data_IF_508499111890
#
_entry.id   IF_508499111890
#
_cell.length_a   1.000
_cell.length_b   1.000
_cell.length_c   1.000
_cell.angle_alpha   90.00
_cell.angle_beta   90.00
_cell.angle_gamma   90.00
#
_symmetry.space_group_name_H-M   'P 1'
#
loop_
_entity.id
_entity.type
_entity.pdbx_description
1 polymer ?
#
# COMPACT_ATOMS: atom_id res chain seq x y z
N UNK A 1 11.29 16.48 8.29
CA UNK A 1 9.98 17.54 8.40
C UNK A 1 9.39 16.65 9.36
N UNK A 2 8.48 17.44 10.40
CA UNK A 2 7.87 16.57 11.34
C UNK A 2 6.15 16.77 10.81
N UNK A 3 5.79 15.79 11.23
CA UNK A 3 4.26 15.51 10.67
C UNK A 3 3.42 16.44 11.84
N UNK A 4 4.31 17.16 12.65
CA UNK A 4 3.29 18.04 13.71
C UNK A 4 2.75 19.12 13.46
N UNK A 5 3.15 19.51 12.24
CA UNK A 5 2.87 20.35 11.67
C UNK A 5 1.24 20.36 11.11
N UNK A 6 1.34 19.39 10.42
CA UNK A 6 0.03 18.73 10.36
C UNK A 6 -1.13 18.87 10.81
N UNK A 7 -0.96 17.76 12.34
CA UNK A 7 -1.62 17.72 13.52
C UNK A 7 -2.19 18.69 13.83
N UNK A 8 -0.77 19.48 14.56
CA UNK A 8 -1.37 21.23 15.16
C UNK A 8 -2.23 22.06 14.51
N UNK A 9 -2.21 21.86 12.76
CA UNK A 9 -3.01 22.61 11.96
C UNK A 9 -4.16 21.82 11.49
N UNK A 10 -4.62 20.97 12.15
CA UNK A 10 -5.74 20.22 11.98
C UNK A 10 -6.00 19.37 10.27
N UNK A 11 -4.64 19.54 9.39
CA UNK A 11 -4.72 18.65 8.33
C UNK A 11 -4.29 17.20 8.44
N UNK A 12 -3.67 16.92 9.32
CA UNK A 12 -3.33 15.42 9.30
C UNK A 12 -4.45 15.11 10.76
N UNK A 13 -5.09 13.82 10.96
CA UNK A 13 -5.39 13.10 12.03
C UNK A 13 -5.17 11.83 12.04
N UNK A 14 -4.48 11.63 13.03
CA UNK A 14 -3.64 10.11 13.17
C UNK A 14 -4.54 9.56 14.57
N UNK A 15 -4.57 8.12 14.01
CA UNK A 15 -5.47 7.41 15.35
C UNK A 15 -4.79 6.28 14.98
N UNK A 16 -4.70 5.73 16.36
CA UNK A 16 -4.13 4.33 16.30
C UNK A 16 -5.27 3.04 16.75
N UNK A 17 -5.38 2.39 16.12
CA UNK A 17 -7.01 1.86 16.26
C UNK A 17 -6.03 0.07 16.98
N UNK A 18 -6.59 -0.24 17.72
CA UNK A 18 -6.26 -1.30 18.51
C UNK A 18 -7.69 -2.70 17.59
N UNK A 19 -7.51 -3.34 16.77
CA UNK A 19 -8.48 -4.23 16.13
C UNK A 19 -8.93 -5.36 17.27
N UNK A 20 -8.05 -6.03 18.53
CA UNK A 20 -8.70 -6.44 19.48
C UNK A 20 -9.66 -6.04 20.49
N UNK A 21 -10.00 -4.87 20.30
CA UNK A 21 -10.59 -3.76 21.20
C UNK A 21 -11.50 -3.14 20.61
N UNK A 22 -11.35 -3.19 18.99
CA UNK A 22 -12.61 -2.57 18.34
C UNK A 22 -13.71 -3.24 17.17
N UNK A 23 -14.27 -3.00 17.61
CA UNK A 23 -15.30 -4.16 16.75
C UNK A 23 -15.66 -3.38 15.30
N UNK A 24 -16.14 -3.76 14.29
CA UNK A 24 -16.36 -3.40 12.81
C UNK A 24 -17.01 -2.12 12.57
N UNK A 25 -18.06 -2.45 13.57
CA UNK A 25 -19.04 -1.43 13.40
C UNK A 25 -18.95 0.45 13.84
N UNK A 26 -17.73 -0.18 14.83
CA UNK A 26 -17.21 1.31 15.84
C UNK A 26 -16.36 1.62 14.87
N UNK A 27 -15.42 0.93 14.07
CA UNK A 27 -13.95 1.55 12.85
C UNK A 27 -15.11 2.40 11.86
N UNK A 28 -16.20 1.42 10.97
CA UNK A 28 -16.82 2.54 10.22
C UNK A 28 -17.51 3.55 10.82
N UNK A 29 -18.10 3.23 11.99
CA UNK A 29 -18.58 4.98 12.30
C UNK A 29 -17.37 5.99 12.76
N UNK A 30 -16.17 5.72 13.05
CA UNK A 30 -15.19 6.35 13.51
C UNK A 30 -14.72 7.05 12.43
N UNK A 31 -14.39 5.74 10.96
CA UNK A 31 -14.02 6.16 9.34
C UNK A 31 -15.00 7.47 9.29
N UNK A 32 -16.60 7.13 9.15
CA UNK A 32 -17.81 8.29 8.94
C UNK A 32 -17.70 9.52 9.57
N UNK A 33 -17.50 9.55 11.01
CA UNK A 33 -17.11 10.79 11.37
C UNK A 33 -16.40 11.53 11.33
N UNK A 34 -15.04 11.37 11.14
CA UNK A 34 -13.14 11.95 10.60
C UNK A 34 -14.59 12.33 8.91
N UNK A 35 -15.38 11.91 8.05
CA UNK A 35 -15.39 12.01 6.85
C UNK A 35 -16.76 13.36 7.36
N UNK A 36 -18.04 13.45 7.63
CA UNK A 36 -19.11 14.05 7.80
C UNK A 36 -18.62 15.01 8.74
N UNK A 37 -18.21 14.81 9.94
CA UNK A 37 -18.09 15.84 10.70
C UNK A 37 -16.70 16.83 11.01
N UNK A 38 -15.60 16.04 10.54
CA UNK A 38 -13.94 16.57 10.68
C UNK A 38 -13.70 16.90 9.23
N UNK A 39 -14.49 16.47 8.15
CA UNK A 39 -13.99 16.80 6.90
C UNK A 39 -13.40 16.38 5.96
N UNK A 40 -12.45 15.14 6.42
CA UNK A 40 -11.36 14.62 5.51
C UNK A 40 -11.83 14.56 4.26
N UNK A 41 -10.44 15.03 3.48
CA UNK A 41 -11.21 14.27 1.82
C UNK A 41 -9.93 13.09 1.52
N UNK A 42 -9.22 12.57 2.63
CA UNK A 42 -8.51 11.44 2.46
C UNK A 42 -8.63 10.35 3.62
N UNK A 43 -8.53 9.46 3.06
CA UNK A 43 -8.54 8.75 4.36
C UNK A 43 -7.07 7.10 3.91
N UNK A 44 -6.71 7.16 5.23
CA UNK A 44 -5.48 6.13 4.87
C UNK A 44 -5.41 4.81 6.01
N UNK A 45 -5.74 3.97 5.34
CA UNK A 45 -6.06 2.75 6.31
C UNK A 45 -4.49 1.89 6.60
N UNK A 46 -3.78 2.25 7.07
CA UNK A 46 -2.60 1.24 7.40
C UNK A 46 -2.17 0.44 8.95
N UNK A 47 -2.77 -0.85 8.85
CA UNK A 47 -2.64 -1.47 7.64
C UNK A 47 -4.46 -2.66 7.98
N UNK A 48 -4.54 -2.83 7.08
CA UNK A 48 -5.56 -3.80 6.86
C UNK A 48 -5.28 -5.21 7.28
N UNK A 49 -4.11 -6.06 7.31
CA UNK A 49 -3.66 -7.15 8.24
C UNK A 49 -3.99 -7.39 9.22
N UNK A 50 -3.79 -6.25 10.63
CA UNK A 50 -4.44 -6.40 11.78
C UNK A 50 -5.67 -6.81 11.77
N UNK A 51 -6.71 -5.74 11.22
CA UNK A 51 -8.14 -6.15 10.92
C UNK A 51 -8.43 -6.91 10.60
N UNK A 52 -7.92 -7.98 9.57
CA UNK A 52 -8.43 -9.40 8.84
C UNK A 52 -7.60 -10.64 10.14
N UNK A 53 -6.68 -10.27 10.73
CA UNK A 53 -6.17 -10.98 11.76
C UNK A 53 -6.96 -11.48 12.74
N UNK A 54 -7.45 -10.33 13.33
CA UNK A 54 -8.42 -10.05 14.75
C UNK A 54 -9.80 -10.65 14.71
N UNK A 55 -10.27 -11.06 13.61
CA UNK A 55 -11.84 -11.44 13.39
C UNK A 55 -11.87 -12.64 12.86
N UNK A 56 -12.70 -13.31 14.23
CA UNK A 56 -13.43 -14.63 13.47
C UNK A 56 -14.52 -14.47 12.69
N UNK A 57 -14.16 -14.99 11.24
CA UNK A 57 -14.91 -15.22 10.03
C UNK A 57 -15.13 -13.84 9.32
N UNK A 58 -13.27 -13.97 8.78
CA UNK A 58 -12.99 -13.27 7.40
C UNK A 58 -13.73 -12.79 6.32
N UNK A 59 -15.28 -13.85 5.61
CA UNK A 59 -15.77 -13.42 5.10
C UNK A 59 -17.20 -11.88 5.51
N UNK A 60 -17.01 -11.53 6.57
CA UNK A 60 -18.06 -10.78 6.85
C UNK A 60 -17.69 -9.53 6.83
N UNK A 61 -16.15 -10.12 7.27
CA UNK A 61 -14.85 -8.16 7.21
C UNK A 61 -15.19 -7.79 6.10
N UNK A 62 -15.05 -8.62 4.82
CA UNK A 62 -14.51 -8.22 3.86
C UNK A 62 -16.41 -7.57 3.18
N UNK A 63 -16.94 -8.24 3.31
CA UNK A 63 -18.32 -7.94 3.10
C UNK A 63 -18.14 -5.94 3.63
N UNK A 64 -17.99 -5.93 4.92
CA UNK A 64 -17.73 -4.81 5.62
C UNK A 64 -16.87 -3.91 4.98
N UNK A 65 -15.99 -3.92 4.57
CA UNK A 65 -15.05 -3.15 4.08
C UNK A 65 -15.27 -2.72 2.66
N UNK A 66 -16.24 -3.54 1.78
CA UNK A 66 -16.66 -3.47 1.01
C UNK A 66 -17.62 -1.93 1.02
N UNK A 67 -18.52 -2.18 1.96
CA UNK A 67 -19.53 -1.50 2.51
C UNK A 67 -19.03 0.30 2.71
N UNK A 68 -18.10 0.30 3.39
CA UNK A 68 -17.52 1.27 3.60
C UNK A 68 -16.75 2.17 2.83
N UNK A 69 -15.73 1.16 2.07
CA UNK A 69 -15.12 2.13 0.99
C UNK A 69 -16.30 1.78 0.05
N UNK A 70 -17.52 1.65 -0.94
CA UNK A 70 -18.68 2.40 -1.20
C UNK A 70 -19.16 3.32 -0.90
N UNK A 71 -19.09 3.31 0.50
CA UNK A 71 -20.08 4.85 0.84
C UNK A 71 -18.31 5.91 0.83
N UNK A 72 -17.16 5.78 0.75
CA UNK A 72 -16.24 6.49 1.07
C UNK A 72 -15.87 7.06 -0.25
N UNK A 73 -16.52 6.09 -1.49
CA UNK A 73 -16.19 6.71 -2.64
C UNK A 73 -17.60 7.34 -3.34
N UNK A 74 -18.44 7.11 -2.81
CA UNK A 74 -19.82 8.10 -2.88
C UNK A 74 -19.72 9.03 -2.79
N UNK A 75 -18.80 9.04 -1.43
CA UNK A 75 -18.70 10.73 -0.35
C UNK A 75 -17.44 11.50 -1.27
N UNK A 76 -16.96 10.89 -2.46
CA UNK A 76 -15.95 11.52 -3.02
C UNK A 76 -14.77 11.44 -2.49
N UNK A 77 -14.93 10.48 -0.89
CA UNK A 77 -13.40 10.46 -0.64
C UNK A 77 -12.44 9.35 -0.68
N UNK A 78 -10.94 10.29 -0.96
CA UNK A 78 -9.82 9.27 -1.11
C UNK A 78 -9.27 8.54 -0.70
N UNK A 79 -9.13 7.18 -0.55
CA UNK A 79 -8.90 6.24 0.07
C UNK A 79 -7.79 5.35 0.08
N UNK A 80 -6.95 4.91 0.70
CA UNK A 80 -5.83 4.33 0.52
C UNK A 80 -5.74 2.97 1.85
N UNK A 81 -5.57 1.95 1.00
CA UNK A 81 -5.62 0.64 2.00
C UNK A 81 -3.91 0.01 1.72
N UNK A 82 -3.58 -0.11 3.15
CA UNK A 82 -2.49 -0.43 3.46
C UNK A 82 -2.47 -1.76 3.22
N UNK A 83 -2.04 -2.69 2.56
CA UNK A 83 -1.79 -4.63 2.88
C UNK A 83 -0.57 -4.70 2.65
N UNK A 84 0.11 -5.57 3.64
CA UNK A 84 1.18 -6.66 3.76
C UNK A 84 1.02 -7.78 3.49
N UNK A 85 1.94 -8.07 2.23
CA UNK A 85 1.77 -9.44 1.80
C UNK A 85 2.65 -10.20 2.71
N UNK A 86 2.27 -10.97 3.67
CA UNK A 86 2.88 -12.31 4.16
C UNK A 86 3.99 -13.07 3.35
N UNK A 87 5.37 -13.34 3.15
CA UNK A 87 6.16 -13.99 2.19
C UNK A 87 7.01 -12.96 1.81
N UNK A 88 8.17 -12.41 2.28
CA UNK A 88 9.37 -12.17 1.52
C UNK A 88 10.22 -12.81 0.47
N UNK A 89 9.69 -13.96 0.30
CA UNK A 89 10.35 -14.53 -0.54
C UNK A 89 9.29 -16.13 -1.15
N UNK A 90 8.82 -16.04 -2.15
CA UNK A 90 8.01 -16.79 -2.84
C UNK A 90 6.31 -16.60 -2.69
N UNK A 91 5.83 -17.55 -3.39
CA UNK A 91 4.56 -17.38 -3.93
C UNK A 91 3.34 -17.35 -2.16
N UNK A 92 3.00 -16.13 -1.64
CA UNK A 92 2.22 -16.45 -0.92
C UNK A 92 1.13 -16.02 -1.31
N UNK A 93 0.31 -17.05 -1.62
CA UNK A 93 -1.31 -16.81 -2.37
C UNK A 93 -2.06 -15.90 -0.96
N UNK A 94 -2.44 -14.76 -1.03
CA UNK A 94 -3.06 -14.36 -0.27
C UNK A 94 -4.48 -15.22 -0.45
N UNK A 95 -4.63 -15.77 0.93
CA UNK A 95 -6.17 -16.37 1.13
C UNK A 95 -6.99 -15.83 0.62
N UNK A 96 -7.44 -13.90 0.83
CA UNK A 96 -7.88 -13.03 0.57
C UNK A 96 -8.05 -12.55 -0.78
N UNK A 97 -8.59 -12.70 -1.62
CA UNK A 97 -8.66 -11.66 -3.06
C UNK A 97 -9.54 -10.00 -2.44
N UNK A 98 -8.23 -9.12 -2.11
CA UNK A 98 -8.48 -7.74 -1.99
C UNK A 98 -8.93 -6.85 -3.13
N UNK A 99 -8.25 -7.38 -4.26
CA UNK A 99 -8.41 -6.73 -5.56
C UNK A 99 -9.85 -5.99 -5.64
N UNK A 100 -10.24 -6.99 -5.54
CA UNK A 100 -11.92 -6.36 -5.93
C UNK A 100 -12.20 -5.12 -4.95
N UNK A 101 -12.15 -4.67 -3.55
CA UNK A 101 -12.12 -3.66 -2.94
C UNK A 101 -11.30 -2.48 -3.80
N UNK A 102 -10.33 -2.34 -4.13
CA UNK A 102 -10.24 -1.23 -4.74
C UNK A 102 -10.18 -1.17 -6.72
N UNK A 103 -10.22 0.20 -6.46
CA UNK A 103 -10.26 0.86 -8.33
C UNK A 103 -8.91 1.08 -8.71
N UNK A 104 -7.94 1.02 -7.75
CA UNK A 104 -5.94 0.77 -8.43
C UNK A 104 -5.69 0.34 -7.40
N UNK A 105 -4.58 -0.70 -8.13
CA UNK A 105 -3.50 -1.84 -7.30
C UNK A 105 -2.48 -1.36 -7.43
N UNK A 106 -1.51 -0.59 -6.65
CA UNK A 106 -0.09 -0.54 -6.66
C UNK A 106 0.72 -1.60 -6.03
N UNK A 107 1.64 -2.32 -6.47
CA UNK A 107 2.28 -3.48 -5.61
C UNK A 107 3.64 -2.93 -5.49
N UNK A 108 4.23 -3.43 -4.31
CA UNK A 108 5.31 -3.28 -3.43
C UNK A 108 6.62 -4.43 -4.06
N UNK A 109 7.53 -5.13 -4.30
CA UNK A 109 7.90 -5.94 -4.03
C UNK A 109 9.42 -5.85 -4.27
N UNK A 110 10.23 -6.58 -3.26
CA UNK A 110 11.37 -6.82 -3.07
C UNK A 110 11.80 -7.83 -4.37
N UNK A 111 13.20 -8.00 -4.93
CA UNK A 111 13.90 -8.35 -5.71
C UNK A 111 15.59 -8.39 -5.40
N UNK A 112 16.17 -9.56 -5.52
CA UNK A 112 18.00 -9.90 -5.44
C UNK A 112 18.24 -9.12 -6.78
N UNK A 113 19.40 -8.40 -6.76
CA UNK A 113 20.49 -8.25 -8.18
C UNK A 113 21.71 -8.16 -7.19
N UNK A 114 23.11 -8.68 -8.21
CA UNK A 114 24.31 -8.17 -7.38
C UNK A 114 24.36 -8.30 -6.22
N UNK A 115 23.73 -9.02 -5.11
CA UNK A 115 24.24 -9.75 -4.05
C UNK A 115 23.04 -8.09 -2.98
N UNK A 116 22.45 -7.25 -3.17
CA UNK A 116 22.06 -5.95 -3.02
C UNK A 116 19.88 -6.74 -2.77
N UNK A 117 19.28 -6.17 -1.99
CA UNK A 117 17.65 -6.24 -2.35
C UNK A 117 17.43 -5.18 -2.27
N UNK A 118 16.73 -5.07 -3.57
CA UNK A 118 16.31 -3.66 -3.76
C UNK A 118 14.62 -3.84 -4.46
N UNK A 119 14.08 -2.83 -4.51
CA UNK A 119 12.42 -2.27 -4.14
C UNK A 119 11.52 -2.34 -5.46
N UNK A 120 10.98 -2.71 -5.73
CA UNK A 120 10.12 -2.88 -7.21
C UNK A 120 8.66 -2.46 -7.20
N UNK A 121 8.11 -0.45 -8.18
CA UNK A 121 6.99 -0.40 -7.95
C UNK A 121 6.11 -1.38 -9.36
N UNK A 122 5.01 -1.45 -9.25
CA UNK A 122 4.09 -1.91 -10.28
C UNK A 122 2.31 -1.54 -10.05
N UNK A 123 1.83 -0.83 -11.14
CA UNK A 123 0.05 -0.78 -11.03
C UNK A 123 -0.31 -2.13 -11.96
N UNK A 124 -0.54 -2.78 -11.12
CA UNK A 124 -1.08 -4.34 -11.54
C UNK A 124 -2.70 -4.03 -12.49
N UNK A 125 -3.49 -3.00 -11.57
CA UNK A 125 -5.17 -2.33 -11.83
C UNK A 125 -5.51 -0.80 -11.86
N UNK A 126 -6.13 -0.88 -12.77
CA UNK A 126 -6.76 0.55 -12.52
C UNK A 126 -7.89 0.34 -13.49
N UNK A 127 -9.13 1.01 -12.75
CA UNK A 127 -10.49 0.86 -13.43
C UNK A 127 -10.85 1.81 -14.52
N UNK A 128 -10.13 3.38 -13.92
CA UNK A 128 -10.66 4.10 -14.47
C UNK A 128 -9.60 5.08 -15.57
N UNK A 129 -8.75 4.44 -15.87
CA UNK A 129 -7.55 4.76 -17.20
C UNK A 129 -6.95 4.23 -17.46
N UNK A 130 -5.74 4.04 -18.17
CA UNK A 130 -5.02 3.26 -18.76
C UNK A 130 -3.76 4.05 -18.06
N UNK A 131 -3.34 2.54 -17.33
CA UNK A 131 -2.01 3.07 -16.45
C UNK A 131 -1.02 2.35 -16.97
N UNK A 132 0.30 2.19 -16.77
CA UNK A 132 1.55 2.27 -17.21
C UNK A 132 1.77 0.67 -16.58
N UNK A 133 1.89 -0.25 -17.50
CA UNK A 133 2.28 -1.59 -17.55
C UNK A 133 3.99 -2.18 -17.06
N UNK A 134 4.35 -1.52 -16.91
CA UNK A 134 5.84 -1.00 -16.15
C UNK A 134 6.41 -1.25 -14.79
N UNK A 135 7.10 -1.98 -14.62
CA UNK A 135 8.22 -2.31 -13.92
C UNK A 135 8.43 -1.65 -13.25
N UNK A 136 9.19 -0.64 -12.36
CA UNK A 136 10.35 0.33 -11.75
C UNK A 136 10.64 0.20 -10.77
N UNK A 137 12.45 0.60 -10.38
CA UNK A 137 12.85 0.70 -9.68
C UNK A 137 12.46 1.59 -8.41
N UNK A 138 12.31 1.30 -7.25
CA UNK A 138 11.80 2.96 -6.52
C UNK A 138 12.44 2.49 -5.20
N UNK A 139 12.72 4.04 -4.53
CA UNK A 139 13.68 4.16 -3.45
C UNK A 139 13.22 5.03 -2.44
N UNK A 140 13.38 4.56 -1.30
CA UNK A 140 12.57 5.73 -0.65
C UNK A 140 14.04 6.44 0.82
N UNK A 141 14.29 7.69 0.64
CA UNK A 141 15.59 8.03 0.62
C UNK A 141 15.94 9.52 1.55
N UNK A 142 16.77 9.85 2.23
CA UNK A 142 16.26 11.21 2.98
C UNK A 142 15.48 12.71 2.07
N UNK A 143 15.61 12.05 1.01
CA UNK A 143 14.69 12.95 -0.56
C UNK A 143 13.97 12.96 -0.69
N UNK A 144 13.01 11.63 0.17
CA UNK A 144 12.02 10.93 -0.18
C UNK A 144 11.67 9.70 -1.47
N UNK A 145 10.39 9.41 -1.86
CA UNK A 145 10.49 8.65 -2.82
C UNK A 145 10.77 8.88 -3.87
N UNK A 146 11.44 8.10 -4.63
CA UNK A 146 12.58 7.78 -6.41
C UNK A 146 11.71 6.55 -6.95
N UNK A 147 11.62 7.22 -7.83
CA UNK A 147 11.13 5.86 -9.07
C UNK A 147 12.61 5.67 -10.37
N UNK A 148 12.62 4.96 -10.61
CA UNK A 148 13.60 4.63 -11.46
C UNK A 148 13.04 4.56 -12.72
N UNK A 149 13.41 4.32 -14.62
CA UNK A 149 13.61 3.76 -15.20
C UNK A 149 12.83 2.43 -15.26
N UNK A 150 11.84 2.24 -16.70
CA UNK A 150 11.79 0.60 -16.67
C UNK A 150 12.49 -0.57 -16.26
N UNK A 151 12.04 -1.25 -15.61
CA UNK A 151 13.26 -2.42 -15.39
C UNK A 151 13.08 -4.16 -16.13
N UNK A 152 13.64 -3.39 -17.53
CA UNK A 152 13.23 -4.14 -18.86
C UNK A 152 14.20 -5.38 -18.76
N UNK A 153 15.29 -5.69 -18.31
CA UNK A 153 16.48 -6.68 -18.33
C UNK A 153 15.76 -7.70 -16.94
N UNK A 154 14.81 -7.56 -16.48
CA UNK A 154 14.08 -8.38 -15.63
C UNK A 154 13.31 -8.96 -15.37
N UNK A 155 12.96 -10.66 -15.82
CA UNK A 155 11.64 -11.34 -15.66
C UNK A 155 11.97 -11.87 -14.68
N UNK A 156 10.22 -12.49 -14.40
CA UNK A 156 9.88 -13.23 -13.01
C UNK A 156 10.12 -11.96 -11.72
N UNK A 157 9.83 -10.43 -11.58
CA UNK A 157 9.87 -9.76 -10.63
C UNK A 157 8.14 -10.51 -10.02
N UNK A 158 7.49 -10.43 -10.79
CA UNK A 158 5.90 -10.61 -10.40
C UNK A 158 5.72 -11.90 -9.73
N UNK A 159 6.41 -12.61 -10.20
CA UNK A 159 6.67 -14.17 -9.68
C UNK A 159 7.65 -14.46 -8.21
N UNK A 160 8.35 -13.52 -7.37
CA UNK A 160 8.93 -13.53 -6.60
C UNK A 160 10.75 -14.16 -6.84
N UNK A 161 10.53 -14.24 -8.13
CA UNK A 161 11.59 -15.37 -8.68
C UNK A 161 12.62 -14.38 -9.63
N UNK A 162 12.82 -13.40 -9.52
CA UNK A 162 13.51 -12.46 -10.59
C UNK A 162 14.81 -13.30 -11.33
N UNK A 163 15.07 -12.94 -12.54
CA UNK A 163 16.02 -13.28 -13.62
C UNK A 163 16.30 -12.13 -14.17
N UNK A 164 17.88 -11.96 -13.84
CA UNK A 164 18.20 -10.54 -14.60
C UNK A 164 19.07 -11.18 -16.10
N UNK A 165 19.03 -10.40 -17.37
CA UNK A 165 19.49 -10.52 -18.03
C UNK A 165 20.04 -9.66 -19.15
N UNK A 166 20.26 -8.43 -18.90
CA UNK A 166 20.80 -7.60 -19.40
C UNK A 166 22.21 -6.40 -18.78
N UNK A 167 21.86 -5.17 -18.83
CA UNK A 167 23.04 -4.29 -18.30
C UNK A 167 22.43 -3.23 -17.94
N UNK A 168 20.99 -2.72 -17.72
CA UNK A 168 20.27 -1.32 -17.48
C UNK A 168 20.99 -1.31 -15.90
N UNK A 169 21.34 0.03 -15.59
CA UNK A 169 22.06 0.16 -15.07
C UNK A 169 20.68 0.39 -13.47
N UNK A 170 20.70 -0.22 -12.28
CA UNK A 170 20.10 0.22 -11.16
C UNK A 170 19.85 1.54 -11.06
N UNK A 171 19.21 2.04 -9.71
CA UNK A 171 19.26 3.22 -9.13
C UNK A 171 20.75 2.56 -8.30
N UNK A 172 21.78 3.74 -8.97
CA UNK A 172 23.44 3.39 -8.10
C UNK A 172 22.95 3.84 -6.26
N UNK A 173 24.42 3.29 -5.57
CA UNK A 173 24.64 3.38 -4.25
C UNK A 173 23.92 4.96 -3.50
N UNK A 174 23.93 4.05 -2.41
CA UNK A 174 23.71 4.82 -1.13
C UNK A 174 24.41 5.75 -1.33
N UNK A 175 24.22 7.27 -0.37
CA UNK A 175 24.67 8.00 -0.60
C UNK A 175 25.42 7.62 0.93
N UNK A 176 26.87 7.30 1.17
CA UNK A 176 27.59 6.51 2.20
C UNK A 176 27.04 7.19 3.54
N UNK A 177 26.43 6.09 4.15
CA UNK A 177 26.78 6.49 5.81
C UNK A 177 28.11 7.00 5.71
N UNK A 178 28.60 8.14 6.10
CA UNK A 178 29.49 8.71 7.05
C UNK A 178 29.38 8.67 8.36
N UNK A 179 29.89 7.26 8.95
CA UNK A 179 29.76 7.41 10.42
C UNK A 179 31.24 7.90 10.31
#
# INVERSE_FOLDING_TARGET
MGLDNFIENGRLSVQQIDPAEMSPGQFAALVREAVEHDGASMVVLDSLNAYIQAMPGHRYLILQMHELLSYLNQQGITTILVLGQHGLIGNVASEIDLSYLSDALVLFRFFESAGEVLSALSVLKSRTSEHERTIREFRVDSGGLRVGPPLRDFEGILAGLPSYRGTQPLLGDRPHDRE
#
